data_IF_726841720428
#
_entry.id   IF_726841720428
#
_cell.length_a   1.000
_cell.length_b   1.000
_cell.length_c   1.000
_cell.angle_alpha   90.00
_cell.angle_beta   90.00
_cell.angle_gamma   90.00
#
_symmetry.space_group_name_H-M   'P 1'
#
loop_
_entity.id
_entity.type
_entity.pdbx_description
1 polymer ?
#
# COMPACT_ATOMS: atom_id res chain seq x y z
N UNK A 1 -9.39 7.97 -14.92
CA UNK A 1 -9.52 6.05 -15.72
C UNK A 1 -8.29 6.16 -16.69
N UNK A 2 -8.39 6.89 -17.41
CA UNK A 2 -7.09 6.92 -18.70
C UNK A 2 -5.67 6.85 -17.89
N UNK A 3 -5.37 6.90 -16.72
CA UNK A 3 -3.76 6.62 -15.90
C UNK A 3 -3.36 5.00 -15.78
N UNK A 4 -4.87 4.42 -15.81
CA UNK A 4 -4.22 2.92 -16.28
C UNK A 4 -4.83 1.60 -17.23
N UNK A 5 -4.66 2.71 -18.22
CA UNK A 5 -5.22 1.95 -19.55
C UNK A 5 -6.32 1.00 -19.38
N UNK A 6 -7.63 0.77 -18.41
CA UNK A 6 -8.38 -0.04 -18.03
C UNK A 6 -9.37 0.98 -18.90
N UNK A 7 -10.42 0.14 -19.65
CA UNK A 7 -11.87 0.46 -20.58
C UNK A 7 -12.70 -0.18 -18.97
N UNK A 8 -13.73 1.08 -19.08
CA UNK A 8 -14.41 0.69 -18.05
C UNK A 8 -15.26 -0.59 -18.73
N UNK A 9 -15.43 -1.79 -18.23
CA UNK A 9 -16.10 -3.41 -19.19
C UNK A 9 -17.13 -3.08 -17.93
N UNK A 10 -18.62 -2.53 -18.71
CA UNK A 10 -19.95 -2.99 -17.51
C UNK A 10 -20.24 -4.32 -17.26
N UNK A 11 -19.75 -5.16 -17.96
CA UNK A 11 -19.83 -6.84 -17.59
C UNK A 11 -18.55 -7.25 -16.28
N UNK A 12 -17.67 -6.00 -16.29
CA UNK A 12 -16.52 -6.28 -15.19
C UNK A 12 -17.34 -5.50 -13.78
N UNK A 13 -18.25 -5.82 -13.59
CA UNK A 13 -19.08 -5.18 -11.87
C UNK A 13 -18.73 -6.42 -10.98
N UNK A 14 -17.65 -6.66 -10.79
CA UNK A 14 -16.88 -7.54 -9.34
C UNK A 14 -17.77 -6.41 -8.24
N UNK A 15 -18.28 -6.84 -7.43
CA UNK A 15 -18.78 -6.72 -5.96
C UNK A 15 -18.22 -5.98 -5.35
N UNK A 16 -16.97 -4.97 -5.39
CA UNK A 16 -15.82 -4.83 -4.70
C UNK A 16 -16.52 -3.98 -3.43
N UNK A 17 -15.98 -4.59 -2.67
CA UNK A 17 -16.60 -3.41 -1.18
C UNK A 17 -15.66 -2.65 -0.94
N UNK A 18 -15.74 -1.60 -0.93
CA UNK A 18 -14.33 -0.67 -1.04
C UNK A 18 -14.20 0.22 0.89
N UNK A 19 -13.75 0.28 1.41
CA UNK A 19 -13.57 0.43 3.24
C UNK A 19 -12.36 1.73 2.69
N UNK A 20 -12.67 2.90 2.95
CA UNK A 20 -11.73 3.97 3.27
C UNK A 20 -11.70 3.88 4.98
N UNK A 21 -9.98 3.99 5.28
CA UNK A 21 -9.60 4.30 6.95
C UNK A 21 -8.53 5.35 6.78
N UNK A 22 -8.52 6.33 7.32
CA UNK A 22 -7.60 7.51 7.58
C UNK A 22 -6.78 7.05 8.71
N UNK A 23 -5.41 7.27 8.55
CA UNK A 23 -4.80 7.19 10.22
C UNK A 23 -3.42 8.32 9.95
N UNK A 24 -3.47 8.40 11.58
CA UNK A 24 -2.51 10.07 11.69
C UNK A 24 -1.11 9.17 12.91
N UNK A 25 -0.34 9.97 12.15
CA UNK A 25 1.08 9.29 12.93
C UNK A 25 1.90 9.21 11.68
N UNK A 26 3.37 8.51 12.12
CA UNK A 26 3.82 7.41 11.28
C UNK A 26 3.25 6.56 10.54
N UNK A 27 3.41 6.58 8.89
CA UNK A 27 3.15 5.90 8.26
C UNK A 27 3.38 4.18 8.62
N UNK A 28 4.94 3.73 9.09
CA UNK A 28 4.77 2.65 9.34
C UNK A 28 4.66 1.79 10.74
N UNK A 29 4.18 2.62 11.47
CA UNK A 29 3.64 2.17 12.88
C UNK A 29 2.02 2.09 11.99
N UNK A 30 1.90 3.17 11.99
CA UNK A 30 0.23 3.16 11.57
C UNK A 30 -0.31 1.81 10.55
N UNK A 31 0.66 1.58 9.32
CA UNK A 31 0.54 0.67 8.52
C UNK A 31 -0.01 -1.18 9.29
N UNK A 32 1.44 -0.95 10.01
CA UNK A 32 1.31 -2.30 11.25
C UNK A 32 0.23 -2.67 12.23
N UNK A 33 0.14 -1.61 12.46
CA UNK A 33 -1.49 -1.66 13.76
C UNK A 33 -2.30 -1.51 12.84
N UNK A 34 -2.47 -1.54 11.53
CA UNK A 34 -3.84 -1.08 10.51
C UNK A 34 -3.71 -2.72 10.30
N UNK A 35 -2.86 -3.56 9.28
CA UNK A 35 -2.64 -4.94 9.42
C UNK A 35 -2.87 -5.76 10.54
N UNK A 36 -3.02 -5.12 12.24
CA UNK A 36 -3.38 -6.04 12.87
C UNK A 36 -4.66 -5.68 13.55
N UNK A 37 -5.38 -4.49 13.36
CA UNK A 37 -6.75 -4.29 14.07
C UNK A 37 -7.76 -4.92 12.84
N UNK A 38 -7.30 -5.24 11.36
CA UNK A 38 -8.18 -5.31 9.93
C UNK A 38 -7.39 -6.91 9.62
N UNK A 39 -8.53 -7.97 9.77
CA UNK A 39 -8.64 -9.42 9.31
C UNK A 39 -8.03 -9.37 7.48
N UNK A 40 -6.59 -8.76 7.60
CA UNK A 40 -6.27 -8.62 6.06
C UNK A 40 -5.56 -10.25 6.05
N UNK A 41 -5.78 -10.51 4.70
CA UNK A 41 -5.01 -11.54 4.05
C UNK A 41 -4.07 -10.99 3.17
N UNK A 42 -3.42 -10.11 3.00
CA UNK A 42 -2.54 -9.63 2.80
C UNK A 42 -2.46 -7.53 2.45
N UNK A 43 -1.40 -7.23 2.03
CA UNK A 43 -1.41 -5.86 1.96
C UNK A 43 -0.48 -5.84 0.49
N UNK A 44 -0.72 -4.52 -0.25
CA UNK A 44 -0.48 -3.74 -1.48
C UNK A 44 0.24 -2.20 -0.94
N UNK A 45 1.48 -2.22 -1.50
CA UNK A 45 1.77 -1.06 -1.19
C UNK A 45 2.63 -0.43 -2.49
N UNK A 46 2.72 0.61 -2.49
CA UNK A 46 3.39 0.94 -3.21
C UNK A 46 5.36 1.41 -2.96
N UNK A 47 6.12 1.63 -3.87
CA UNK A 47 7.49 1.47 -3.75
C UNK A 47 7.33 3.34 -4.82
N UNK A 48 7.09 4.13 -4.09
CA UNK A 48 7.45 5.73 -4.30
C UNK A 48 9.13 6.06 -4.35
N UNK A 49 9.80 6.22 -4.86
CA UNK A 49 11.25 5.98 -4.90
C UNK A 49 11.63 7.78 -4.52
N UNK A 50 11.65 8.29 -3.19
CA UNK A 50 11.89 9.55 -2.70
C UNK A 50 13.39 10.07 -3.18
N UNK A 51 14.46 9.04 -4.18
CA UNK A 51 15.80 9.21 -4.43
C UNK A 51 16.64 8.46 -3.06
N UNK A 52 17.42 8.38 -3.43
CA UNK A 52 18.15 7.63 -3.03
C UNK A 52 18.40 8.22 -1.05
N UNK A 53 19.14 9.56 -1.57
CA UNK A 53 19.31 10.46 -0.07
C UNK A 53 18.07 10.85 0.73
N UNK A 54 16.88 11.19 0.35
CA UNK A 54 15.63 10.51 1.32
C UNK A 54 14.69 9.99 1.54
N UNK A 55 15.56 8.40 1.15
CA UNK A 55 15.47 7.35 1.64
C UNK A 55 16.03 6.98 2.68
N UNK A 56 17.34 7.30 2.85
CA UNK A 56 18.14 7.29 3.76
C UNK A 56 17.99 7.82 5.18
N UNK A 57 17.43 9.13 4.97
CA UNK A 57 16.97 9.97 6.51
C UNK A 57 15.54 9.32 6.94
N UNK A 58 14.44 9.12 6.43
CA UNK A 58 13.13 9.05 6.46
C UNK A 58 12.88 7.33 6.66
N UNK A 59 13.69 6.91 6.44
CA UNK A 59 13.68 5.38 5.92
C UNK A 59 12.61 4.86 5.12
N UNK A 60 11.92 3.50 4.80
CA UNK A 60 11.38 3.07 3.75
C UNK A 60 10.24 2.57 4.35
N UNK A 61 8.89 2.98 4.06
CA UNK A 61 7.62 2.74 5.01
C UNK A 61 7.72 1.13 4.20
N UNK A 62 7.54 0.93 3.20
CA UNK A 62 7.31 -0.53 2.23
C UNK A 62 8.25 -1.40 2.90
N UNK A 63 9.68 -0.96 3.38
CA UNK A 63 10.70 -1.82 3.90
C UNK A 63 10.34 -2.21 5.43
N UNK A 64 9.53 -0.97 5.87
CA UNK A 64 9.62 -1.53 7.53
C UNK A 64 8.48 -2.28 7.71
N UNK A 65 7.26 -2.41 6.81
CA UNK A 65 6.02 -3.16 6.88
C UNK A 65 6.41 -4.89 6.58
N UNK A 66 7.70 -4.73 4.82
CA UNK A 66 8.05 -6.26 4.87
C UNK A 66 8.41 -6.86 5.95
N UNK A 67 9.43 -6.29 7.00
CA UNK A 67 9.89 -6.57 7.92
C UNK A 67 9.07 -6.89 9.18
N UNK A 68 8.14 -6.31 9.53
CA UNK A 68 7.58 -5.77 10.60
C UNK A 68 6.05 -6.33 10.48
N UNK A 69 5.55 -6.50 9.78
CA UNK A 69 3.82 -6.87 9.28
C UNK A 69 3.74 -8.18 9.31
N UNK A 70 2.43 -8.65 10.12
CA UNK A 70 2.13 -9.69 10.82
C UNK A 70 1.56 -10.01 9.28
N UNK A 71 0.93 -9.86 8.39
CA UNK A 71 0.70 -10.28 6.74
C UNK A 71 1.62 -10.34 5.68
N UNK A 72 0.94 -11.18 4.70
CA UNK A 72 1.88 -11.16 3.65
C UNK A 72 1.96 -9.44 2.96
N UNK A 73 2.71 -9.05 2.36
CA UNK A 73 3.81 -8.17 1.58
C UNK A 73 3.75 -8.08 0.31
N UNK A 74 2.80 -7.31 -0.54
CA UNK A 74 3.72 -7.08 -2.22
C UNK A 74 3.45 -5.67 -1.89
N UNK A 75 4.93 -5.22 -2.89
CA UNK A 75 5.46 -4.18 -2.93
C UNK A 75 5.70 -3.69 -4.43
N UNK A 76 4.59 -2.83 -4.38
CA UNK A 76 4.56 -2.79 -6.60
C UNK A 76 5.83 -1.66 -6.48
N UNK A 77 6.57 -1.69 -7.60
CA UNK A 77 7.29 -0.66 -8.06
C UNK A 77 6.57 0.19 -8.94
N UNK A 78 7.61 1.43 -9.01
CA UNK A 78 6.57 2.62 -10.04
C UNK A 78 6.85 2.10 -11.33
N UNK A 79 5.83 2.16 -11.60
CA UNK A 79 5.85 2.41 -13.44
C UNK A 79 5.93 3.99 -13.60
N UNK A 80 7.30 3.81 -14.74
CA UNK A 80 8.08 5.06 -15.44
C UNK A 80 7.08 5.18 -16.40
#
# INVERSE_FOLDING_TARGET
MKKYGVEHDPEVVEIVEVLMKVYWGDPREKLCEAIDSIPLSCIIVGNRGLGKLKRAIMGSVSNYVVNNGSCAVTVVKHHE
#
